data_IF_180356442270
#
_entry.id   IF_180356442270
#
_cell.length_a   1.000
_cell.length_b   1.000
_cell.length_c   1.000
_cell.angle_alpha   90.00
_cell.angle_beta   90.00
_cell.angle_gamma   90.00
#
_symmetry.space_group_name_H-M   'P 1'
#
loop_
_entity.id
_entity.type
_entity.pdbx_description
1 polymer ?
#
# COMPACT_ATOMS: atom_id res chain seq x y z
N UNK A 1 24.75 -22.24 -6.67
CA UNK A 1 23.06 -21.32 -6.57
C UNK A 1 22.42 -21.25 -7.75
N UNK A 2 21.39 -22.47 -8.19
CA UNK A 2 20.68 -22.48 -9.56
C UNK A 2 19.93 -20.79 -10.10
N UNK A 3 20.35 -20.80 -11.48
CA UNK A 3 20.13 -19.36 -12.42
C UNK A 3 18.46 -19.19 -11.06
N UNK A 4 17.20 -20.08 -11.03
CA UNK A 4 16.40 -19.30 -10.76
C UNK A 4 15.92 -18.97 -9.70
N UNK A 5 17.17 -19.71 -8.63
CA UNK A 5 17.23 -19.16 -7.20
C UNK A 5 17.51 -17.60 -6.89
N UNK A 6 18.56 -17.50 -8.05
CA UNK A 6 18.94 -16.10 -8.03
C UNK A 6 18.02 -14.66 -8.74
N UNK A 7 17.06 -15.39 -9.30
CA UNK A 7 16.51 -14.51 -10.17
C UNK A 7 15.32 -14.32 -8.79
N UNK A 8 14.92 -15.79 -8.01
CA UNK A 8 13.93 -15.29 -6.91
C UNK A 8 14.20 -14.55 -5.95
N UNK A 9 15.66 -14.72 -5.68
CA UNK A 9 16.05 -13.99 -4.41
C UNK A 9 16.37 -12.56 -4.44
N UNK A 10 16.74 -12.03 -5.78
CA UNK A 10 16.85 -10.71 -6.51
C UNK A 10 15.05 -10.20 -6.50
N UNK A 11 14.59 -10.29 -6.84
CA UNK A 11 12.59 -9.74 -7.47
C UNK A 11 12.38 -9.49 -5.45
N UNK A 12 12.66 -10.44 -4.29
CA UNK A 12 12.26 -10.01 -2.88
C UNK A 12 13.11 -9.73 -2.45
N UNK A 13 14.46 -8.83 -2.38
CA UNK A 13 15.08 -7.88 -1.95
C UNK A 13 14.75 -6.96 -3.09
N UNK A 14 14.62 -6.82 -4.08
CA UNK A 14 13.88 -5.62 -4.47
C UNK A 14 12.70 -4.86 -4.28
N UNK A 15 11.68 -6.25 -3.78
CA UNK A 15 10.30 -5.59 -3.30
C UNK A 15 10.20 -4.98 -1.48
N UNK A 16 11.54 -5.51 -0.98
CA UNK A 16 11.44 -5.23 0.64
C UNK A 16 12.47 -4.00 0.32
N UNK A 17 13.44 -3.48 -0.78
CA UNK A 17 13.75 -1.69 -1.03
C UNK A 17 12.72 -1.11 -1.53
N UNK A 18 12.13 -1.46 -2.03
CA UNK A 18 10.77 -0.28 -2.37
C UNK A 18 9.91 0.14 -1.37
N UNK A 19 9.80 -0.70 -0.42
CA UNK A 19 8.77 -0.49 0.91
C UNK A 19 9.20 1.00 1.98
N UNK A 20 10.19 1.38 1.98
CA UNK A 20 10.39 3.26 2.13
C UNK A 20 10.11 3.77 1.18
N UNK A 21 10.20 3.94 0.46
CA UNK A 21 10.12 5.35 -0.78
C UNK A 21 8.72 5.18 -0.86
N UNK A 22 8.14 4.46 -0.60
CA UNK A 22 6.46 4.83 -0.61
C UNK A 22 5.81 5.56 0.81
N UNK A 23 6.30 5.58 1.70
CA UNK A 23 6.02 6.11 3.46
C UNK A 23 6.44 6.99 3.82
N UNK A 24 7.92 7.89 3.09
CA UNK A 24 8.62 8.99 3.25
C UNK A 24 7.34 10.05 3.16
N UNK A 25 6.55 10.09 2.03
CA UNK A 25 6.07 10.99 1.66
C UNK A 25 5.09 11.78 2.26
N UNK A 26 3.63 10.64 3.50
CA UNK A 26 3.39 11.10 4.47
C UNK A 26 4.03 12.15 5.54
N UNK A 27 4.92 11.75 5.85
CA UNK A 27 5.34 13.39 6.91
C UNK A 27 5.47 14.30 6.88
N UNK A 28 6.19 14.54 6.02
CA UNK A 28 7.13 15.56 5.54
C UNK A 28 6.11 16.84 5.25
N UNK A 29 4.51 16.47 4.38
CA UNK A 29 3.36 17.29 3.98
C UNK A 29 3.27 18.52 5.20
N UNK A 30 3.06 17.85 6.65
CA UNK A 30 2.81 18.34 8.12
C UNK A 30 4.18 19.22 8.85
N UNK A 31 5.18 19.37 8.15
CA UNK A 31 6.19 19.82 8.67
C UNK A 31 6.67 20.93 8.13
N UNK A 32 6.37 22.13 8.69
CA UNK A 32 6.05 23.72 8.49
C UNK A 32 7.93 24.18 8.90
N UNK A 33 8.84 24.06 8.37
CA UNK A 33 10.25 25.02 8.97
C UNK A 33 9.70 26.09 10.19
N UNK A 34 8.64 26.95 9.64
CA UNK A 34 8.27 28.52 9.64
C UNK A 34 7.63 28.96 10.91
N UNK A 35 6.74 27.75 11.68
CA UNK A 35 5.63 28.06 12.75
C UNK A 35 6.69 27.99 13.98
N UNK A 36 6.34 29.24 14.88
CA UNK A 36 6.96 29.18 16.20
C UNK A 36 6.10 28.41 17.03
N UNK A 37 7.05 27.33 17.69
CA UNK A 37 6.71 25.77 18.22
C UNK A 37 6.12 27.02 19.59
N UNK A 38 5.20 26.87 19.78
CA UNK A 38 5.37 26.97 21.19
C UNK A 38 3.40 26.57 21.11
N UNK A 39 3.39 26.13 22.30
CA UNK A 39 2.10 24.99 22.93
C UNK A 39 0.81 25.78 22.41
N UNK A 40 0.65 26.93 22.37
CA UNK A 40 -0.49 27.60 21.85
C UNK A 40 -0.84 27.64 20.61
N UNK A 41 0.04 27.46 19.87
CA UNK A 41 0.16 27.36 18.51
C UNK A 41 -0.30 26.00 18.16
N UNK A 42 0.18 25.40 18.86
CA UNK A 42 -0.37 23.04 18.48
C UNK A 42 -1.86 23.44 18.85
N UNK A 43 -1.95 24.20 19.90
CA UNK A 43 -3.76 24.00 20.66
C UNK A 43 -4.42 24.76 19.75
N UNK A 44 -4.22 25.68 19.15
CA UNK A 44 -4.97 26.75 18.44
C UNK A 44 -5.22 25.73 16.76
N UNK A 45 -4.09 25.53 16.44
CA UNK A 45 -4.12 24.75 15.22
C UNK A 45 -5.13 23.42 15.26
N UNK A 46 -4.82 22.40 16.87
CA UNK A 46 -5.60 21.10 16.86
C UNK A 46 -7.32 21.56 17.10
N UNK A 47 -7.54 23.13 17.68
CA UNK A 47 -9.08 23.41 17.59
C UNK A 47 -9.31 23.67 16.22
N UNK A 48 -8.74 24.50 15.61
CA UNK A 48 -8.77 24.53 13.79
C UNK A 48 -9.51 23.34 12.72
N UNK A 49 -8.41 22.29 13.38
CA UNK A 49 -8.40 21.13 12.54
C UNK A 49 -10.18 19.98 12.76
N UNK A 50 -10.48 20.45 14.19
CA UNK A 50 -11.45 19.93 14.93
C UNK A 50 -12.71 20.87 13.93
N UNK A 51 -12.45 21.78 14.01
CA UNK A 51 -13.94 23.20 13.55
C UNK A 51 -13.87 22.56 11.89
N UNK A 52 -12.80 22.50 11.55
CA UNK A 52 -13.06 22.23 9.91
C UNK A 52 -13.63 20.63 9.77
N UNK A 53 -12.83 19.48 10.44
CA UNK A 53 -13.88 17.98 10.30
C UNK A 53 -15.28 18.22 10.53
N UNK A 54 -15.54 19.34 11.78
CA UNK A 54 -17.24 19.52 12.23
C UNK A 54 -17.92 20.29 11.14
N UNK A 55 -17.21 21.34 10.41
CA UNK A 55 -18.14 22.01 9.30
C UNK A 55 -18.02 20.92 8.26
N UNK A 56 -17.20 20.32 7.99
CA UNK A 56 -17.01 19.65 6.48
C UNK A 56 -17.05 17.81 6.93
N UNK A 57 -18.27 17.40 7.20
CA UNK A 57 -18.58 16.38 8.09
C UNK A 57 -18.25 14.48 6.78
N UNK A 58 -17.93 15.37 5.74
CA UNK A 58 -17.76 14.32 4.26
C UNK A 58 -15.79 14.77 3.98
N UNK A 59 -15.64 15.73 4.66
CA UNK A 59 -13.71 15.40 4.36
C UNK A 59 -12.93 14.49 5.55
N UNK A 60 -13.61 13.38 5.95
CA UNK A 60 -12.65 12.02 6.78
C UNK A 60 -11.73 12.01 5.42
N UNK A 61 -10.69 11.87 5.08
CA UNK A 61 -10.07 11.34 4.12
C UNK A 61 -10.27 11.68 2.65
N UNK A 62 -11.66 11.83 2.65
CA UNK A 62 -11.90 12.63 1.19
C UNK A 62 -12.27 11.41 0.18
N UNK A 63 -11.68 10.07 0.80
CA UNK A 63 -11.28 9.18 -0.37
C UNK A 63 -13.40 8.50 0.17
N UNK A 64 -14.19 8.59 -0.87
CA UNK A 64 -15.61 7.56 -0.75
C UNK A 64 -15.06 6.07 -0.33
N UNK A 65 -15.98 5.61 0.89
CA UNK A 65 -15.76 4.36 0.98
C UNK A 65 -16.08 3.05 -0.39
N UNK A 66 -17.69 3.51 0.10
CA UNK A 66 -18.64 2.84 -1.26
C UNK A 66 -18.96 3.09 -2.75
N UNK A 67 -17.77 4.22 -3.17
CA UNK A 67 -17.68 4.74 -4.37
C UNK A 67 -16.81 3.91 -5.69
N UNK A 68 -17.08 3.94 -6.79
CA UNK A 68 -16.29 3.11 -7.47
C UNK A 68 -14.54 3.61 -7.29
N UNK A 69 -14.31 5.08 -7.16
CA UNK A 69 -12.90 5.59 -7.21
C UNK A 69 -12.63 5.33 -5.82
N UNK A 70 -13.49 4.75 -4.87
CA UNK A 70 -13.42 4.77 -3.61
C UNK A 70 -12.21 3.34 -3.10
N UNK A 71 -12.33 3.46 -1.80
CA UNK A 71 -11.48 2.39 -0.58
C UNK A 71 -12.24 0.82 -1.13
N UNK A 72 -13.30 0.58 -1.55
CA UNK A 72 -14.20 -0.51 -1.87
C UNK A 72 -13.57 -0.94 -3.12
N UNK A 73 -13.90 0.13 -4.15
CA UNK A 73 -13.35 0.21 -5.56
C UNK A 73 -12.03 -0.23 -5.45
N UNK A 74 -11.07 0.34 -4.93
CA UNK A 74 -9.41 -0.05 -4.69
C UNK A 74 -9.00 -1.73 -4.08
N UNK A 75 -10.25 -1.71 -3.13
CA UNK A 75 -10.13 -3.46 -2.76
C UNK A 75 -10.49 -4.30 -3.56
N UNK A 76 -11.33 -4.18 -4.39
CA UNK A 76 -11.93 -4.74 -5.34
C UNK A 76 -10.90 -5.39 -6.61
N UNK A 77 -10.34 -3.88 -7.22
CA UNK A 77 -9.40 -4.09 -8.38
C UNK A 77 -8.02 -4.85 -7.74
N UNK A 78 -8.11 -4.13 -6.69
CA UNK A 78 -6.51 -4.80 -6.35
C UNK A 78 -6.73 -6.53 -5.95
N UNK A 79 -7.97 -6.50 -5.03
CA UNK A 79 -7.84 -8.16 -5.20
C UNK A 79 -8.37 -8.71 -6.67
N UNK A 80 -8.70 -8.72 -7.00
CA UNK A 80 -8.91 -8.85 -8.29
C UNK A 80 -7.66 -9.42 -9.49
N UNK A 81 -6.92 -8.38 -9.24
CA UNK A 81 -5.14 -8.25 -9.99
C UNK A 81 -4.24 -9.12 -9.41
N UNK A 82 -4.42 -9.01 -8.03
CA UNK A 82 -3.37 -9.87 -7.10
C UNK A 82 -3.97 -11.28 -6.78
N UNK A 83 -5.38 -11.40 -6.85
CA UNK A 83 -6.06 -12.78 -6.81
C UNK A 83 -5.81 -13.77 -7.90
N UNK A 84 -6.17 -13.07 -9.08
CA UNK A 84 -6.25 -13.27 -10.60
C UNK A 84 -4.68 -13.66 -11.08
N UNK A 85 -3.82 -13.17 -10.38
CA UNK A 85 -2.34 -13.94 -10.95
C UNK A 85 -2.36 -14.67 -9.83
N UNK A 86 -2.66 -14.96 -8.65
CA UNK A 86 -2.24 -16.12 -8.06
C UNK A 86 -3.18 -17.02 -8.22
N UNK A 87 -4.43 -17.13 -8.60
CA UNK A 87 -5.09 -18.38 -9.66
C UNK A 87 -4.51 -18.82 -10.58
N UNK A 88 -4.05 -17.39 -11.03
CA UNK A 88 -3.10 -18.16 -12.74
C UNK A 88 -1.93 -19.65 -12.15
N UNK A 89 -1.13 -18.90 -11.79
CA UNK A 89 0.07 -19.62 -10.59
C UNK A 89 -0.73 -20.85 -10.07
N UNK A 90 -1.74 -20.49 -9.27
CA UNK A 90 -2.47 -21.77 -8.54
C UNK A 90 -2.93 -23.11 -9.56
N UNK A 91 -3.60 -22.42 -10.35
CA UNK A 91 -4.17 -23.67 -11.56
C UNK A 91 -2.56 -24.46 -12.43
N UNK A 92 -1.62 -23.25 -12.60
CA UNK A 92 -0.53 -23.82 -13.24
C UNK A 92 0.38 -24.74 -12.61
N UNK A 93 0.11 -24.05 -11.18
CA UNK A 93 0.98 -25.44 -10.57
C UNK A 93 -0.02 -26.80 -10.43
N UNK A 94 -0.96 -26.84 -10.73
CA UNK A 94 -1.57 -28.19 -10.27
C UNK A 94 -1.39 -29.01 -11.80
N UNK A 95 -1.57 -28.30 -12.97
CA UNK A 95 -0.95 -28.81 -14.30
C UNK A 95 0.40 -29.18 -14.33
N UNK A 96 1.32 -28.99 -13.56
CA UNK A 96 2.60 -29.88 -13.67
C UNK A 96 2.72 -31.23 -13.30
N UNK A 97 2.45 -31.55 -14.17
CA UNK A 97 3.60 -32.95 -14.65
C UNK A 97 4.41 -32.85 -14.52
N UNK A 98 5.72 -33.21 -14.12
CA UNK A 98 7.33 -32.63 -14.04
C UNK A 98 7.75 -32.02 -12.96
N UNK A 99 7.67 -32.42 -11.91
CA UNK A 99 9.13 -32.75 -11.02
C UNK A 99 8.93 -34.11 -10.58
N UNK A 100 8.71 -35.00 -11.37
CA UNK A 100 9.59 -36.89 -10.99
C UNK A 100 11.21 -36.25 -11.21
N UNK A 101 11.63 -35.65 -9.88
CA UNK A 101 12.86 -36.03 -9.71
C UNK A 101 13.40 -37.60 -9.97
N UNK A 102 14.17 -38.32 -10.59
CA UNK A 102 15.00 -39.63 -10.88
C UNK A 102 13.98 -40.52 -11.51
N UNK A 103 13.42 -40.42 -13.25
CA UNK A 103 13.47 -41.94 -13.76
C UNK A 103 14.20 -41.62 -15.12
N UNK A 104 15.07 -42.06 -15.16
CA UNK A 104 16.01 -42.31 -16.39
C UNK A 104 17.55 -41.70 -15.81
#
# INVERSE_FOLDING_TARGET
>A
MTRKKITMLAGVIFCILILPSVNGIAFAQYYNPDSSTGLDDYLKLAQDRVAIANDNPKQGSGTPMFAADGVVGAILLSSGVFGGIAASFFIKSRQGKYAVIGRG
#
